data_IF_545770027744
#
_entry.id   IF_545770027744
#
_cell.length_a   1.000
_cell.length_b   1.000
_cell.length_c   1.000
_cell.angle_alpha   90.00
_cell.angle_beta   90.00
_cell.angle_gamma   90.00
#
_symmetry.space_group_name_H-M   'P 1'
#
loop_
_entity.id
_entity.type
_entity.pdbx_description
1 polymer ?
#
# COMPACT_ATOMS: atom_id res chain seq x y z
N UNK A 1 11.41 -12.44 -2.75
CA UNK A 1 9.84 -12.25 -2.42
C UNK A 1 10.54 -10.49 -2.83
N UNK A 2 11.77 -10.60 -2.60
CA UNK A 2 12.41 -8.78 -2.65
C UNK A 2 12.91 -8.64 -3.74
N UNK A 3 13.29 -9.40 -4.94
CA UNK A 3 13.38 -9.17 -6.47
C UNK A 3 12.55 -8.38 -7.23
N UNK A 4 13.40 -7.90 -8.57
CA UNK A 4 12.20 -8.28 -9.97
C UNK A 4 11.75 -9.12 -10.26
N UNK A 5 10.27 -8.86 -10.33
CA UNK A 5 9.74 -10.37 -11.04
C UNK A 5 10.67 -10.57 -12.98
N UNK A 6 10.64 -11.02 -13.32
CA UNK A 6 11.15 -11.60 -14.64
C UNK A 6 10.39 -10.98 -15.81
N UNK A 7 9.13 -10.97 -15.51
CA UNK A 7 8.54 -9.57 -16.82
C UNK A 7 8.66 -8.02 -16.72
N UNK A 8 9.81 -7.78 -15.25
CA UNK A 8 10.06 -6.41 -15.55
C UNK A 8 11.78 -6.03 -16.31
N UNK A 9 11.54 -4.88 -17.32
CA UNK A 9 12.34 -4.73 -17.46
C UNK A 9 13.42 -3.69 -16.89
N UNK A 10 14.55 -4.26 -16.70
CA UNK A 10 15.46 -3.40 -15.15
C UNK A 10 15.86 -2.23 -15.69
N UNK A 11 16.54 -1.96 -16.69
CA UNK A 11 16.95 -0.65 -17.94
C UNK A 11 15.67 -0.03 -17.66
N UNK A 12 14.47 -0.37 -18.48
CA UNK A 12 13.29 0.71 -18.04
C UNK A 12 13.03 1.09 -16.82
N UNK A 13 13.29 0.09 -15.83
CA UNK A 13 12.86 0.31 -14.73
C UNK A 13 14.06 1.61 -14.01
N UNK A 14 15.14 1.16 -13.74
CA UNK A 14 16.39 2.00 -13.97
C UNK A 14 16.11 3.84 -14.62
N UNK A 15 15.98 3.56 -15.64
CA UNK A 15 15.06 5.17 -16.59
C UNK A 15 14.72 5.49 -15.79
N UNK A 16 13.52 4.78 -15.35
CA UNK A 16 12.25 5.76 -14.75
C UNK A 16 13.06 6.29 -13.38
N UNK A 17 13.53 5.62 -12.77
CA UNK A 17 14.08 5.88 -11.23
C UNK A 17 14.48 7.36 -11.36
N UNK A 18 15.98 7.13 -12.31
CA UNK A 18 16.42 8.27 -12.97
C UNK A 18 15.72 9.48 -13.20
N UNK A 19 14.41 9.69 -13.79
CA UNK A 19 13.70 10.31 -14.52
C UNK A 19 13.00 11.18 -13.01
N UNK A 20 12.81 9.79 -12.25
CA UNK A 20 11.72 10.52 -10.93
C UNK A 20 13.16 11.29 -10.10
N UNK A 21 14.13 10.96 -9.76
CA UNK A 21 15.43 12.03 -9.24
C UNK A 21 15.38 13.23 -9.73
N UNK A 22 15.78 13.13 -10.41
CA UNK A 22 15.09 14.17 -11.49
C UNK A 22 14.25 15.24 -10.98
N UNK A 23 13.46 15.26 -11.13
CA UNK A 23 12.19 15.62 -10.73
C UNK A 23 11.68 15.58 -9.09
N UNK A 24 12.71 14.98 -8.27
CA UNK A 24 13.47 15.72 -7.06
C UNK A 24 12.05 14.67 -6.28
N UNK A 25 11.41 13.63 -6.95
CA UNK A 25 10.73 12.71 -5.88
C UNK A 25 10.86 12.35 -4.84
N UNK A 26 10.25 12.19 -3.75
CA UNK A 26 11.29 11.47 -2.69
C UNK A 26 11.07 9.79 -2.61
N UNK A 27 12.80 9.92 -2.46
CA UNK A 27 13.08 8.14 -2.85
C UNK A 27 12.66 7.75 -4.09
N UNK A 28 12.32 8.89 -5.18
CA UNK A 28 12.45 8.15 -7.15
C UNK A 28 13.80 7.70 -7.40
N UNK A 29 14.62 7.77 -7.04
CA UNK A 29 15.82 7.46 -7.65
C UNK A 29 16.27 5.68 -6.61
N UNK A 30 15.44 5.46 -5.62
CA UNK A 30 15.41 4.09 -4.76
C UNK A 30 14.90 3.03 -5.32
N UNK A 31 16.05 2.17 -5.75
CA UNK A 31 15.50 0.98 -5.89
C UNK A 31 15.08 -0.10 -4.92
N UNK A 32 15.84 -0.17 -3.43
CA UNK A 32 15.42 -0.63 -2.82
C UNK A 32 14.10 -0.16 -1.81
N UNK A 33 13.59 1.19 -1.87
CA UNK A 33 12.24 1.65 -1.90
C UNK A 33 11.02 1.03 -2.37
N UNK A 34 11.36 0.98 -3.93
CA UNK A 34 10.35 0.15 -4.68
C UNK A 34 10.41 -1.28 -4.73
N UNK A 35 11.85 -1.94 -4.15
CA UNK A 35 11.15 -3.37 -3.49
C UNK A 35 10.69 -3.24 -2.68
N UNK A 36 10.63 -2.39 -1.47
CA UNK A 36 9.93 -2.33 -0.10
C UNK A 36 8.59 -1.92 -0.51
N UNK A 37 8.43 -1.43 -1.33
CA UNK A 37 7.06 -0.92 -1.74
C UNK A 37 6.00 -2.10 -2.45
N UNK A 38 6.53 -2.93 -2.74
CA UNK A 38 6.09 -4.16 -3.39
C UNK A 38 6.05 -5.25 -2.25
N UNK A 39 7.06 -5.38 -1.34
CA UNK A 39 6.99 -6.11 -0.36
C UNK A 39 5.93 -6.19 0.46
N UNK A 40 5.91 -4.64 1.17
CA UNK A 40 5.01 -4.45 1.73
C UNK A 40 3.13 -4.82 1.25
N UNK A 41 3.23 -4.37 0.24
CA UNK A 41 1.86 -4.25 -0.97
C UNK A 41 1.47 -5.74 -0.88
N UNK A 42 2.24 -7.00 -1.45
CA UNK A 42 1.86 -8.05 -1.58
C UNK A 42 2.77 -9.43 -1.09
N UNK A 43 3.59 -9.11 -0.68
CA UNK A 43 4.70 -10.52 0.04
C UNK A 43 4.83 -10.50 1.84
N UNK A 44 5.19 -9.78 2.41
CA UNK A 44 4.78 -9.89 3.72
C UNK A 44 4.23 -11.05 4.50
N UNK A 45 2.84 -10.27 3.88
CA UNK A 45 1.92 -11.71 4.93
C UNK A 45 1.96 -13.26 4.09
N UNK A 46 3.17 -13.28 3.26
CA UNK A 46 2.90 -14.88 2.63
C UNK A 46 4.56 -15.09 3.27
N UNK A 47 4.84 -14.16 4.23
CA UNK A 47 6.52 -14.94 4.75
C UNK A 47 5.77 -15.83 5.85
N UNK A 48 7.27 -16.94 6.07
CA UNK A 48 7.20 -18.15 6.59
C UNK A 48 6.42 -17.60 8.09
N UNK A 49 7.33 -17.07 8.35
CA UNK A 49 7.10 -16.23 10.08
C UNK A 49 5.73 -15.27 10.58
N UNK A 50 5.40 -15.10 9.22
CA UNK A 50 3.87 -14.19 9.66
C UNK A 50 2.74 -15.12 9.26
N UNK A 51 2.64 -16.02 8.67
CA UNK A 51 1.72 -17.25 7.90
C UNK A 51 0.72 -18.09 8.91
N UNK A 52 1.61 -18.13 10.55
CA UNK A 52 0.72 -18.61 11.59
C UNK A 52 -0.12 -17.37 12.31
N UNK A 53 0.01 -16.22 11.92
CA UNK A 53 -0.72 -15.03 12.53
C UNK A 53 -1.99 -14.47 11.55
N UNK A 54 -2.75 -14.20 11.99
CA UNK A 54 -4.38 -13.68 11.35
C UNK A 54 -4.30 -12.10 11.37
N UNK A 55 -3.63 -11.72 12.23
CA UNK A 55 -3.67 -9.89 12.75
C UNK A 55 -1.91 -9.49 12.94
N UNK A 56 -1.46 -8.60 12.37
CA UNK A 56 -0.19 -7.88 12.89
C UNK A 56 -0.14 -6.48 12.95
N UNK A 57 0.56 -5.75 13.68
CA UNK A 57 0.55 -4.29 14.19
C UNK A 57 2.14 -4.19 13.25
N UNK A 58 1.67 -3.31 12.24
CA UNK A 58 3.12 -2.61 11.37
C UNK A 58 3.57 -1.31 12.52
N UNK A 59 4.98 -1.53 12.93
CA UNK A 59 6.06 -0.83 13.61
C UNK A 59 6.75 -0.12 12.28
N UNK A 60 7.26 1.24 12.41
CA UNK A 60 7.81 1.86 11.60
C UNK A 60 9.07 2.43 12.35
N UNK A 61 10.12 2.49 12.56
CA UNK A 61 11.24 3.23 12.97
C UNK A 61 10.99 4.82 12.69
N UNK A 62 10.91 5.43 14.15
CA UNK A 62 10.64 6.86 14.33
C UNK A 62 9.57 7.57 14.67
N UNK A 63 8.71 6.40 15.05
CA UNK A 63 7.34 7.11 15.40
C UNK A 63 7.30 7.18 16.85
N UNK A 64 6.17 7.81 17.51
CA UNK A 64 6.26 7.90 18.85
C UNK A 64 4.74 7.49 18.98
N UNK A 65 4.15 6.72 20.04
CA UNK A 65 3.14 6.31 21.28
C UNK A 65 3.03 7.44 21.82
N UNK A 66 1.94 8.28 21.52
CA UNK A 66 1.76 9.30 23.25
C UNK A 66 0.66 9.06 24.46
N UNK A 67 -0.17 7.72 24.14
CA UNK A 67 -1.08 7.44 24.35
C UNK A 67 -1.09 6.19 25.58
N UNK A 68 -1.38 5.76 26.47
CA UNK A 68 -1.78 4.42 26.92
C UNK A 68 -2.72 3.60 26.25
N UNK A 69 -2.61 2.39 26.02
CA UNK A 69 -3.52 1.55 25.53
C UNK A 69 -3.80 0.38 26.46
N UNK A 70 -5.10 0.28 27.25
CA UNK A 70 -5.53 -0.32 28.20
C UNK A 70 -6.25 -1.45 28.11
N UNK A 71 -6.64 -2.11 26.68
CA UNK A 71 -6.92 -3.18 26.01
C UNK A 71 -6.32 -3.64 25.11
N UNK A 72 -6.27 -5.15 24.44
CA UNK A 72 -5.69 -6.10 24.07
C UNK A 72 -6.36 -5.21 22.34
N UNK A 73 -5.89 -4.88 21.65
CA UNK A 73 -6.43 -4.35 20.55
C UNK A 73 -6.48 -5.80 19.10
N UNK A 74 -5.51 -6.95 19.53
CA UNK A 74 -5.96 -7.75 18.80
C UNK A 74 -6.92 -8.33 18.85
N UNK A 75 -7.39 -8.77 20.03
CA UNK A 75 -8.34 -9.59 20.79
C UNK A 75 -9.79 -8.30 20.53
N UNK A 76 -9.64 -6.81 20.55
CA UNK A 76 -10.69 -6.14 19.68
C UNK A 76 -11.33 -6.15 18.60
N UNK A 77 -10.17 -6.24 17.86
CA UNK A 77 -10.84 -6.30 16.04
C UNK A 77 -11.02 -7.71 16.40
N UNK A 78 -10.69 -8.73 16.27
CA UNK A 78 -10.92 -10.04 16.26
C UNK A 78 -12.79 -10.44 16.88
N UNK A 79 -12.84 -9.52 18.06
CA UNK A 79 -14.38 -9.89 18.52
C UNK A 79 -15.33 -9.35 18.18
N UNK A 80 -14.82 -7.73 17.39
CA UNK A 80 -15.42 -6.89 16.22
C UNK A 80 -15.40 -7.28 14.85
N UNK A 81 -15.15 -7.95 14.73
CA UNK A 81 -14.76 -8.32 12.96
C UNK A 81 -14.61 -7.17 12.32
N UNK A 82 -13.06 -6.95 12.74
CA UNK A 82 -12.80 -5.63 12.02
C UNK A 82 -11.96 -6.14 11.23
N UNK A 83 -11.23 -5.80 9.94
CA UNK A 83 -10.32 -5.84 9.47
C UNK A 83 -9.07 -5.36 8.92
N UNK A 84 -9.10 -3.96 9.21
CA UNK A 84 -8.05 -3.12 9.43
C UNK A 84 -8.49 -2.04 10.00
N UNK A 85 -7.31 -1.26 10.91
CA UNK A 85 -7.14 0.41 11.45
C UNK A 85 -6.39 0.70 11.30
N UNK A 86 -6.54 2.17 11.11
CA UNK A 86 -5.59 3.15 11.03
C UNK A 86 -5.70 4.18 11.70
N UNK A 87 -4.63 5.41 11.77
CA UNK A 87 -4.53 6.26 12.95
C UNK A 87 -4.55 7.47 11.73
N UNK A 88 -4.18 7.41 11.06
CA UNK A 88 -4.06 8.86 9.69
C UNK A 88 -4.08 8.59 8.50
N UNK A 89 -4.89 9.40 7.68
CA UNK A 89 -5.33 9.81 6.15
C UNK A 89 -4.34 10.56 5.54
N UNK A 90 -3.62 9.99 4.63
CA UNK A 90 -2.48 11.69 3.44
C UNK A 90 -3.59 11.66 2.07
N UNK A 91 -3.23 12.69 1.61
CA UNK A 91 -3.41 12.75 0.08
C UNK A 91 -1.78 12.03 -0.40
N UNK A 92 -1.88 11.53 -1.20
CA UNK A 92 -0.64 10.57 -2.22
C UNK A 92 -0.17 11.84 -3.18
N UNK A 93 1.01 12.13 -3.43
CA UNK A 93 1.39 12.78 -4.50
C UNK A 93 1.00 12.24 -6.37
N UNK A 94 0.60 12.53 -6.92
CA UNK A 94 -0.24 12.33 -7.69
C UNK A 94 1.46 11.65 -8.61
N UNK A 95 2.66 12.04 -8.99
CA UNK A 95 3.42 12.24 -9.19
C UNK A 95 4.18 10.65 -9.22
N UNK A 96 3.78 9.47 -7.87
CA UNK A 96 4.44 8.32 -7.94
C UNK A 96 3.42 7.74 -8.21
N UNK A 97 2.19 7.72 -8.34
CA UNK A 97 0.66 6.66 -9.02
C UNK A 97 0.10 7.28 -10.23
N UNK A 98 1.04 7.83 -11.05
CA UNK A 98 -0.02 8.11 -12.56
C UNK A 98 -0.85 7.46 -13.19
N UNK A 99 -0.77 6.02 -13.50
CA UNK A 99 -1.58 5.01 -14.12
C UNK A 99 -2.10 4.00 -12.71
N UNK A 100 -1.60 4.08 -11.37
CA UNK A 100 -2.13 3.76 -10.57
C UNK A 100 -3.82 3.22 -10.40
N UNK A 101 -4.79 4.51 -10.65
CA UNK A 101 -6.16 4.47 -10.09
C UNK A 101 -7.08 3.47 -11.65
N UNK A 102 -5.98 4.80 -13.18
CA UNK A 102 -6.52 3.23 -13.92
C UNK A 102 -6.56 2.44 -14.29
N UNK A 103 -5.37 1.54 -13.28
CA UNK A 103 -5.23 -0.17 -13.43
C UNK A 103 -6.45 0.06 -12.52
N UNK A 104 -6.43 -0.05 -11.88
CA UNK A 104 -7.85 -0.51 -10.56
C UNK A 104 -8.61 -0.33 -11.26
N UNK A 105 -9.30 0.68 -11.64
CA UNK A 105 -10.30 0.92 -12.70
C UNK A 105 -10.75 -0.73 -14.19
N UNK A 106 -9.52 -0.78 -14.50
CA UNK A 106 -9.54 -1.68 -15.45
C UNK A 106 -9.62 -3.51 -14.94
N UNK A 107 -9.33 -3.29 -14.14
CA UNK A 107 -9.15 -4.72 -12.79
C UNK A 107 -10.59 -4.97 -12.17
N UNK A 108 -10.91 -3.58 -11.94
CA UNK A 108 -12.42 -3.72 -11.44
C UNK A 108 -13.32 -3.84 -12.03
N UNK A 109 -13.40 -3.30 -13.31
CA UNK A 109 -13.96 -3.72 -14.88
C UNK A 109 -14.42 -5.17 -15.06
N UNK A 110 -13.05 -5.77 -15.14
CA UNK A 110 -12.94 -7.30 -15.60
C UNK A 110 -13.02 -8.41 -14.32
N UNK A 111 -13.39 -7.55 -13.35
CA UNK A 111 -13.56 -8.77 -11.87
C UNK A 111 -14.85 -7.51 -10.95
N UNK A 112 -15.51 -7.15 -11.66
CA UNK A 112 -16.62 -6.78 -11.03
C UNK A 112 -17.28 -7.32 -9.65
N UNK A 113 -17.17 -8.88 -9.94
CA UNK A 113 -17.23 -9.68 -8.62
C UNK A 113 -16.63 -9.58 -7.59
N UNK A 114 -15.61 -8.98 -7.57
CA UNK A 114 -14.78 -8.50 -5.82
C UNK A 114 -15.56 -7.52 -5.84
N UNK A 115 -16.18 -6.30 -5.97
CA UNK A 115 -16.54 -4.85 -5.67
C UNK A 115 -17.80 -5.34 -4.49
N UNK A 116 -17.16 -5.25 -3.15
CA UNK A 116 -18.24 -5.48 -2.80
C UNK A 116 -19.10 -3.93 -2.37
N UNK A 117 -20.70 -4.21 -2.30
CA UNK A 117 -22.07 -3.09 -2.28
C UNK A 117 -21.28 -2.23 -1.29
N UNK A 118 -20.98 -2.14 -0.37
CA UNK A 118 -20.70 -1.04 0.47
C UNK A 118 -19.32 -1.48 0.70
N UNK A 119 -18.40 -0.32 0.42
CA UNK A 119 -16.96 -0.10 -0.03
C UNK A 119 -16.51 1.62 -0.12
N UNK A 120 -15.43 2.18 -0.16
CA UNK A 120 -15.01 2.89 0.07
C UNK A 120 -14.45 3.85 -0.86
N UNK A 121 -14.80 3.53 -2.15
CA UNK A 121 -14.67 4.15 -3.52
C UNK A 121 -14.98 5.41 -3.67
N UNK A 122 -15.77 5.85 -3.12
CA UNK A 122 -16.49 7.59 -2.66
C UNK A 122 -15.21 8.06 -1.72
N UNK A 123 -14.54 7.62 -0.70
CA UNK A 123 -13.73 7.97 0.08
C UNK A 123 -11.79 8.25 -0.98
N UNK A 124 -12.12 7.48 -1.65
CA UNK A 124 -10.63 7.27 -2.66
C UNK A 124 -11.38 8.56 -3.80
N UNK A 125 -12.51 8.62 -3.97
CA UNK A 125 -12.67 9.25 -5.36
C UNK A 125 -13.28 10.63 -4.80
N UNK A 126 -12.45 11.89 -4.74
CA UNK A 126 -13.54 13.58 -4.76
C UNK A 126 -13.72 13.86 -5.97
N UNK A 127 -14.94 14.11 -5.32
CA UNK A 127 -15.55 14.69 -6.91
C UNK A 127 -15.51 14.15 -8.45
N UNK A 128 -15.42 12.70 -8.72
CA UNK A 128 -15.25 12.22 -9.52
C UNK A 128 -13.21 12.14 -10.41
N UNK A 129 -12.24 13.07 -9.12
CA UNK A 129 -10.68 12.81 -9.30
C UNK A 129 -10.62 11.73 -8.32
N UNK A 130 -9.51 11.37 -8.77
CA UNK A 130 -8.96 10.33 -7.70
C UNK A 130 -8.08 11.27 -7.40
N UNK A 131 -8.22 11.07 -5.72
CA UNK A 131 -7.28 11.76 -4.72
C UNK A 131 -6.20 11.27 -4.11
N UNK A 132 -5.65 10.13 -4.92
CA UNK A 132 -5.00 9.38 -4.05
C UNK A 132 -5.19 8.94 -2.73
#
# INVERSE_FOLDING_TARGET
>A
MWDYPPWINQTKAADTRMEMEKQKIIYGGSESYRHMCRFNSGFFFRHELIQKYDYYWRLEPGVDFMCDIDYDPFRFIQKNNITYGFTISLLEVQATIPTLWKTVEMFMNEHSHYIPRKNAIKFIKKANNYTG
#
